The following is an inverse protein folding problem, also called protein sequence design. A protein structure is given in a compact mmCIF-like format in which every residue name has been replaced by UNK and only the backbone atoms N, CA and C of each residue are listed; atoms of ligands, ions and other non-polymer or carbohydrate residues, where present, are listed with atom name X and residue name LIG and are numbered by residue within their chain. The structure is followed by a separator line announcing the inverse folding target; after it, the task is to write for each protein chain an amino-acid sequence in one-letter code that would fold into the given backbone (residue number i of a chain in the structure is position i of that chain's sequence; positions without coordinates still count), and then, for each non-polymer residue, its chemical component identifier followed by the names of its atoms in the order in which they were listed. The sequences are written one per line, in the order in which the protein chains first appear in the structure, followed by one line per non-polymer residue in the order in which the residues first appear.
data_IF_512374727237
#
_entry.id   IF_512374727237
#
_cell.length_a   1.000
_cell.length_b   1.000
_cell.length_c   1.000
_cell.angle_alpha   90.00
_cell.angle_beta   90.00
_cell.angle_gamma   90.00
#
_symmetry.space_group_name_H-M   'P 1'
#
loop_
_entity.id
_entity.type
_entity.pdbx_description
1 polymer ?
#
# COMPACT_ATOMS: atom_id res chain seq x y z
N UNK A 1 10.66 25.53 8.79
CA UNK A 1 10.52 24.24 9.85
C UNK A 1 11.19 23.36 9.62
N UNK A 2 12.40 22.63 10.23
CA UNK A 2 13.00 21.38 10.22
C UNK A 2 11.79 19.87 9.74
N UNK A 3 11.83 19.61 8.42
CA UNK A 3 10.97 18.26 8.27
C UNK A 3 10.72 17.10 9.34
N UNK A 4 9.80 16.99 9.41
CA UNK A 4 9.51 16.00 10.70
C UNK A 4 9.74 14.53 10.10
N UNK A 5 10.03 13.18 10.38
CA UNK A 5 10.89 12.04 10.19
C UNK A 5 9.37 11.67 10.06
N UNK A 6 8.88 10.52 8.72
CA UNK A 6 7.87 10.38 8.45
C UNK A 6 7.86 8.93 8.64
N UNK A 7 7.03 8.41 9.47
CA UNK A 7 6.58 7.21 9.53
C UNK A 7 6.55 6.00 8.03
N UNK A 8 6.80 4.78 8.22
CA UNK A 8 5.87 4.60 7.09
C UNK A 8 4.62 4.88 6.47
N UNK A 9 3.77 4.39 7.57
CA UNK A 9 2.48 4.90 7.11
C UNK A 9 2.19 5.92 6.58
N UNK A 10 2.73 7.17 7.33
CA UNK A 10 2.29 8.38 6.93
C UNK A 10 2.86 8.47 5.55
N UNK A 11 4.52 8.62 5.29
CA UNK A 11 4.72 8.45 4.10
C UNK A 11 4.06 7.65 2.90
N UNK A 12 3.74 6.46 3.39
CA UNK A 12 3.07 5.61 2.33
C UNK A 12 1.29 6.21 1.78
N UNK A 13 0.64 7.02 2.74
CA UNK A 13 -0.44 7.44 2.97
C UNK A 13 -0.20 8.97 1.90
N UNK A 14 0.61 9.67 2.13
CA UNK A 14 0.90 10.97 1.38
C UNK A 14 1.62 10.59 0.19
N UNK A 15 1.94 9.43 -0.24
CA UNK A 15 2.82 8.68 -1.10
C UNK A 15 1.54 8.59 -2.28
N UNK A 16 0.02 7.69 -1.83
CA UNK A 16 -0.61 7.79 -2.14
C UNK A 16 -1.20 8.45 -3.05
N UNK A 17 -1.61 9.56 -2.18
CA UNK A 17 -2.65 10.49 -2.70
C UNK A 17 -1.67 11.12 -3.45
N UNK A 18 -0.46 11.66 -3.31
CA UNK A 18 -0.33 12.64 -4.05
C UNK A 18 0.29 11.66 -5.56
N UNK A 19 0.76 10.50 -5.66
CA UNK A 19 0.52 9.64 -7.02
C UNK A 19 -0.71 9.65 -7.99
N UNK A 20 -1.99 9.42 -6.87
CA UNK A 20 -3.27 9.68 -7.46
C UNK A 20 -3.85 11.34 -7.96
N UNK A 21 -3.49 12.06 -7.15
CA UNK A 21 -3.49 13.52 -8.09
C UNK A 21 -2.98 13.85 -8.97
N UNK A 22 -1.51 13.70 -8.86
CA UNK A 22 -0.16 13.79 -10.14
C UNK A 22 -1.01 12.63 -11.30
N UNK A 23 -2.08 11.69 -10.89
CA UNK A 23 -2.68 11.29 -12.60
C UNK A 23 -3.72 11.89 -13.59
N UNK A 24 -4.33 12.65 -12.54
CA UNK A 24 -5.19 13.70 -13.29
C UNK A 24 -4.79 14.66 -13.87
N UNK A 25 -6.03 15.17 -15.14
CA UNK A 25 -5.73 16.13 -15.96
C UNK A 25 -5.98 17.64 -15.15
N UNK A 26 -5.16 18.75 -15.99
CA UNK A 26 -5.13 19.61 -15.27
C UNK A 26 -6.41 20.29 -14.81
N UNK A 27 -7.49 19.57 -15.52
CA UNK A 27 -8.57 20.38 -15.85
C UNK A 27 -9.69 19.54 -14.54
N UNK A 28 -9.31 18.37 -14.46
CA UNK A 28 -10.13 18.22 -12.76
C UNK A 28 -9.78 18.78 -11.94
N UNK A 29 -8.28 19.10 -11.66
CA UNK A 29 -7.71 19.75 -10.56
C UNK A 29 -8.35 21.08 -10.29
N UNK A 30 -8.25 22.00 -11.81
CA UNK A 30 -9.01 23.65 -12.00
C UNK A 30 -10.25 23.28 -11.21
N UNK A 31 -11.22 22.38 -11.93
CA UNK A 31 -12.43 22.14 -10.92
C UNK A 31 -12.65 22.26 -9.35
N UNK A 32 -11.33 21.08 -9.35
CA UNK A 32 -11.43 20.77 -7.72
C UNK A 32 -10.95 22.14 -6.79
N UNK A 33 -10.15 22.68 -7.03
CA UNK A 33 -9.42 22.92 -6.02
C UNK A 33 -8.32 24.87 -6.58
N UNK A 34 -8.89 25.46 -8.13
CA UNK A 34 -9.16 26.46 -8.62
C UNK A 34 -7.82 26.70 -9.24
N UNK A 35 -7.36 27.78 -9.91
CA UNK A 35 -6.04 28.29 -10.79
C UNK A 35 -4.73 27.63 -10.33
N UNK A 36 -4.51 27.15 -9.03
CA UNK A 36 -3.46 27.08 -8.35
C UNK A 36 -2.74 25.57 -8.14
N UNK A 37 -4.00 24.78 -8.30
CA UNK A 37 -3.90 23.19 -7.65
C UNK A 37 -3.23 22.45 -8.66
N UNK A 38 -3.32 22.42 -9.90
CA UNK A 38 -2.57 21.80 -10.82
C UNK A 38 -1.03 22.21 -10.34
N UNK A 39 -0.80 23.80 -10.52
CA UNK A 39 0.70 23.56 -10.00
C UNK A 39 1.02 23.04 -8.55
N UNK A 40 0.04 23.17 -7.37
CA UNK A 40 0.57 22.73 -5.86
C UNK A 40 0.61 21.12 -6.53
N UNK A 41 -0.22 20.07 -6.85
CA UNK A 41 -0.39 19.19 -7.08
C UNK A 41 0.77 17.96 -7.94
N UNK A 42 1.41 19.07 -8.88
CA UNK A 42 2.60 18.68 -9.79
C UNK A 42 4.03 18.70 -9.20
N UNK A 43 3.76 20.18 -9.14
CA UNK A 43 5.14 20.92 -8.59
C UNK A 43 5.69 20.80 -7.24
N UNK A 44 4.61 20.85 -5.87
CA UNK A 44 4.81 21.32 -4.75
C UNK A 44 4.38 19.61 -4.32
N UNK A 45 4.04 18.98 -4.62
CA UNK A 45 3.56 17.57 -4.33
C UNK A 45 2.53 17.35 -3.15
N UNK A 46 1.24 18.51 -3.44
CA UNK A 46 0.18 18.73 -2.67
C UNK A 46 0.73 19.53 -1.57
N UNK A 47 1.36 20.32 -1.68
CA UNK A 47 2.09 20.94 -0.32
C UNK A 47 1.43 22.31 -0.87
N UNK A 48 0.28 22.76 0.37
CA UNK A 48 0.23 24.68 0.25
C UNK A 48 1.25 25.30 1.45
N UNK A 49 1.92 25.90 0.16
CA UNK A 49 3.62 26.78 1.13
C UNK A 49 3.11 27.94 1.01
N UNK A 50 2.47 28.59 1.88
CA UNK A 50 2.39 30.13 2.27
C UNK A 50 1.53 30.83 2.38
N UNK A 51 0.96 32.11 1.76
CA UNK A 51 0.27 33.12 1.40
C UNK A 51 0.25 32.52 0.17
N UNK A 52 1.00 32.73 -0.60
CA UNK A 52 0.11 32.71 -1.82
C UNK A 52 -0.97 31.01 -2.59
N UNK A 53 -0.69 30.20 -1.38
CA UNK A 53 -1.61 29.04 -1.54
C UNK A 53 -2.83 29.44 -0.60
N UNK A 54 -2.75 30.18 -0.15
CA UNK A 54 -4.09 30.58 0.18
C UNK A 54 -5.36 30.48 0.02
N UNK A 55 -5.57 31.19 -1.65
CA UNK A 55 -6.77 31.31 -2.39
C UNK A 55 -6.97 29.91 -2.68
N UNK A 56 -6.40 28.84 -2.69
CA UNK A 56 -6.41 27.10 -3.02
C UNK A 56 -6.95 26.59 -2.47
N UNK A 57 -6.36 26.88 -0.98
CA UNK A 57 -6.97 26.69 0.34
C UNK A 57 -8.60 26.63 0.39
N UNK A 58 -8.80 27.96 0.11
CA UNK A 58 -10.34 28.32 0.54
C UNK A 58 -11.13 27.87 -0.76
N UNK A 59 -10.57 27.39 -2.08
CA UNK A 59 -11.51 26.93 -2.95
C UNK A 59 -11.60 25.03 -2.56
N UNK A 60 -10.52 24.95 -2.12
CA UNK A 60 -10.39 23.03 -1.34
C UNK A 60 -11.83 23.48 -1.25
N UNK A 61 -11.75 24.55 0.57
CA UNK A 61 -13.07 24.48 1.27
C UNK A 61 -14.39 24.43 0.52
N UNK A 62 -14.16 25.15 0.00
CA UNK A 62 -15.38 25.59 -0.65
C UNK A 62 -16.38 24.79 -1.44
N UNK A 63 -15.17 23.91 -2.47
CA UNK A 63 -15.67 22.74 -3.24
C UNK A 63 -16.31 21.45 -2.08
N UNK A 64 -15.63 21.43 -0.90
CA UNK A 64 -16.36 20.62 -0.20
C UNK A 64 -17.36 21.07 0.89
N UNK A 65 -17.73 22.04 1.04
CA UNK A 65 -18.85 22.55 1.77
C UNK A 65 -20.06 22.58 0.63
N UNK A 66 -19.90 22.69 -0.42
CA UNK A 66 -20.92 22.70 -1.37
C UNK A 66 -20.94 21.41 -2.54
N UNK A 67 -20.77 20.83 -2.40
CA UNK A 67 -20.26 19.55 -2.64
C UNK A 67 -20.70 19.07 -4.50
N UNK A 68 -20.70 19.96 -5.16
CA UNK A 68 -20.50 19.39 -6.95
C UNK A 68 -19.75 18.44 -7.17
N UNK A 69 -19.00 18.29 -8.09
CA UNK A 69 -18.20 17.44 -8.69
C UNK A 69 -16.33 17.75 -8.41
N UNK A 70 -15.84 17.08 -7.61
CA UNK A 70 -14.41 16.93 -7.48
C UNK A 70 -14.28 17.35 -5.76
N UNK A 71 -15.34 17.15 -4.75
CA UNK A 71 -15.23 16.84 -3.51
C UNK A 71 -14.29 16.23 -2.85
N UNK A 72 -14.60 14.86 -3.21
CA UNK A 72 -13.40 13.41 -2.72
C UNK A 72 -11.76 14.27 -3.32
N UNK A 73 -11.15 14.94 -4.55
CA UNK A 73 -10.39 15.63 -4.91
C UNK A 73 -9.60 16.35 -3.95
N UNK A 74 -11.05 16.82 -3.33
CA UNK A 74 -10.30 18.46 -2.16
C UNK A 74 -9.45 18.09 -1.51
N UNK A 75 -11.15 16.82 -0.56
CA UNK A 75 -10.28 15.95 0.13
C UNK A 75 -9.10 15.19 0.38
N UNK A 76 -9.08 14.66 -0.57
CA UNK A 76 -7.39 14.60 -1.48
C UNK A 76 -6.19 14.89 -0.94
N UNK A 77 -6.52 16.56 -1.54
CA UNK A 77 -5.70 17.53 -1.29
C UNK A 77 -5.05 18.00 -0.33
N UNK A 78 -6.32 18.52 0.61
CA UNK A 78 -6.03 18.41 1.90
C UNK A 78 -5.41 17.70 3.05
N UNK A 79 -6.26 16.46 2.35
CA UNK A 79 -5.38 15.38 3.71
C UNK A 79 -4.02 14.57 2.85
N UNK A 80 -2.98 15.07 1.64
CA UNK A 80 -2.45 14.91 1.66
C UNK A 80 -1.09 16.17 1.88
N UNK A 81 -1.69 17.41 1.80
CA UNK A 81 -0.98 18.38 2.38
C UNK A 81 -0.49 18.48 4.16
N UNK A 82 -1.53 17.48 4.48
CA UNK A 82 -1.53 17.78 6.01
C UNK A 82 -0.56 16.71 6.92
N UNK A 83 -0.80 15.43 6.09
CA UNK A 83 0.79 14.43 6.14
C UNK A 83 1.45 15.17 6.01
N UNK A 84 2.21 15.81 5.08
CA UNK A 84 3.34 16.49 4.88
C UNK A 84 3.45 17.19 5.77
N UNK A 85 2.62 18.35 6.49
CA UNK A 85 3.11 18.98 7.67
C UNK A 85 3.39 18.39 8.77
N UNK A 86 2.84 16.95 9.01
CA UNK A 86 3.35 16.66 10.42
C UNK A 86 2.06 16.64 11.25
N UNK A 87 1.42 17.43 11.15
CA UNK A 87 0.28 17.82 12.20
C UNK A 87 -1.03 18.21 11.50
N UNK A 88 -2.14 17.50 11.89
CA UNK A 88 -3.28 17.88 11.24
C UNK A 88 -4.11 18.96 12.21
N UNK A 89 -4.91 20.16 11.54
CA UNK A 89 -5.42 21.43 12.23
C UNK A 89 -7.01 20.31 12.72
N UNK A 90 -7.28 19.83 12.08
CA UNK A 90 -8.64 19.21 12.77
C UNK A 90 -9.55 18.93 11.06
N UNK A 91 -9.40 20.18 10.35
CA UNK A 91 -10.18 20.71 9.55
C UNK A 91 -10.71 19.28 8.96
N UNK A 92 -9.33 18.27 8.04
CA UNK A 92 -9.41 17.62 6.89
C UNK A 92 -10.53 16.50 7.30
N UNK A 93 -10.33 16.09 8.60
CA UNK A 93 -11.11 15.40 9.43
C UNK A 93 -12.83 15.37 8.76
N UNK A 94 -13.08 16.70 9.54
CA UNK A 94 -14.21 17.44 9.84
C UNK A 94 -14.71 17.38 8.15
N UNK A 95 -13.66 17.95 7.08
CA UNK A 95 -14.26 18.20 5.72
C UNK A 95 -14.59 16.76 5.26
N UNK A 96 -13.74 15.62 5.42
CA UNK A 96 -14.09 14.23 4.82
C UNK A 96 -15.35 14.03 5.03
N UNK A 97 -15.89 13.90 6.01
CA UNK A 97 -17.26 13.79 7.16
C UNK A 97 -18.31 14.75 5.33
N UNK A 98 -18.18 15.55 5.58
CA UNK A 98 -18.98 16.55 4.65
C UNK A 98 -18.77 16.22 3.71
N UNK A 99 -18.06 15.48 2.79
CA UNK A 99 -17.79 14.55 1.52
C UNK A 99 -17.77 13.40 1.39
N UNK A 100 -18.71 12.46 2.46
CA UNK A 100 -18.55 11.14 2.69
C UNK A 100 -19.42 10.42 1.56
N UNK A 101 -20.49 11.09 0.76
CA UNK A 101 -20.67 10.15 -0.50
C UNK A 101 -20.40 10.49 -1.33
N UNK A 102 -19.60 11.41 -1.88
CA UNK A 102 -18.28 11.49 -2.89
C UNK A 102 -17.45 10.90 -2.60
N UNK A 103 -16.34 10.66 -1.43
CA UNK A 103 -15.76 9.46 -1.08
C UNK A 103 -16.08 8.13 -1.50
N UNK A 104 -17.51 8.04 -1.13
CA UNK A 104 -17.69 6.50 -1.35
C UNK A 104 -18.20 6.26 -3.12
N UNK A 105 -18.42 6.79 -3.43
CA UNK A 105 -18.66 6.79 -4.82
C UNK A 105 -17.42 6.97 -5.86
N UNK A 106 -16.29 7.31 -5.09
CA UNK A 106 -14.94 8.04 -5.57
C UNK A 106 -14.40 6.62 -6.02
N UNK A 107 -13.54 6.40 -7.37
CA UNK A 107 -12.30 5.35 -7.36
C UNK A 107 -11.39 4.47 -6.53
N UNK A 108 -11.60 3.15 -6.36
CA UNK A 108 -11.31 2.72 -5.17
C UNK A 108 -9.99 2.96 -4.59
N UNK A 109 -8.77 3.22 -5.58
CA UNK A 109 -7.93 3.59 -5.26
C UNK A 109 -7.88 5.18 -4.86
N UNK A 110 -8.54 5.96 -4.95
CA UNK A 110 -8.69 7.26 -4.60
C UNK A 110 -9.50 7.40 -3.10
N UNK A 111 -10.12 6.49 -2.85
CA UNK A 111 -10.95 6.35 -1.70
C UNK A 111 -10.43 5.56 -0.64
N UNK A 112 -9.45 4.60 -1.03
CA UNK A 112 -8.59 3.65 -0.12
C UNK A 112 -7.53 5.12 0.12
N UNK A 113 -6.99 5.59 -0.98
CA UNK A 113 -5.61 6.59 0.16
C UNK A 113 -6.17 7.62 1.12
N UNK A 114 -7.89 8.23 0.38
CA UNK A 114 -8.06 9.22 1.38
C UNK A 114 -8.41 8.66 2.77
N UNK A 115 -9.28 7.43 2.70
CA UNK A 115 -8.79 6.53 4.37
C UNK A 115 -8.28 6.20 4.92
N UNK A 116 -7.24 5.99 4.14
CA UNK A 116 -5.82 5.43 4.91
C UNK A 116 -4.93 6.75 5.15
N UNK A 117 -4.94 7.60 4.69
CA UNK A 117 -4.37 9.17 5.06
C UNK A 117 -5.42 9.41 6.07
N UNK A 118 -6.50 10.00 6.57
CA UNK A 118 -7.34 10.07 7.92
C UNK A 118 -7.16 9.41 9.00
N UNK A 119 -7.08 7.94 8.40
CA UNK A 119 -6.35 6.75 9.49
C UNK A 119 -4.97 7.62 10.07
N UNK A 120 -4.08 7.93 9.60
CA UNK A 120 -3.02 8.39 9.91
C UNK A 120 -3.28 9.26 10.24
N UNK A 121 -4.18 10.51 9.67
CA UNK A 121 -3.67 11.67 10.40
C UNK A 121 -4.11 11.64 12.04
N UNK A 122 -2.80 12.30 12.93
CA UNK A 122 -2.86 12.40 14.25
C UNK A 122 -3.21 14.11 14.58
N UNK A 123 -4.57 14.02 15.68
CA UNK A 123 -4.57 15.28 16.05
C UNK A 123 -3.57 16.19 16.70
N UNK A 124 -3.78 17.14 17.11
CA UNK A 124 -2.80 18.02 18.11
C UNK A 124 -2.81 17.03 19.89
N UNK A 125 -4.28 16.82 20.05
CA UNK A 125 -4.25 15.81 21.09
C UNK A 125 -3.23 14.24 21.45
N UNK A 126 -3.01 13.48 20.10
CA UNK A 126 -2.72 12.66 19.80
C UNK A 126 -3.41 11.92 19.61
N UNK A 127 -4.71 11.87 19.44
CA UNK A 127 -5.84 11.23 19.55
C UNK A 127 -5.85 10.34 18.04
N UNK A 128 -5.92 9.41 17.99
CA UNK A 128 -5.74 8.55 16.56
C UNK A 128 -7.59 8.46 16.88
N UNK A 129 -8.62 8.69 15.37
CA UNK A 129 -9.44 8.07 15.28
C UNK A 129 -9.66 7.24 14.21
N UNK A 130 -10.14 6.33 14.38
CA UNK A 130 -10.01 5.32 13.09
C UNK A 130 -10.69 5.88 12.04
N UNK A 131 -10.91 5.62 10.64
CA UNK A 131 -11.34 6.68 9.22
C UNK A 131 -12.88 5.26 9.28
N UNK A 132 -13.43 4.57 10.29
CA UNK A 132 -14.19 3.53 10.16
C UNK A 132 -15.57 4.26 10.50
N UNK A 133 -15.34 5.40 11.15
CA UNK A 133 -16.49 6.29 11.59
C UNK A 133 -17.05 6.85 9.94
N UNK A 134 -16.28 6.99 9.00
CA UNK A 134 -16.78 7.54 7.45
C UNK A 134 -17.36 6.46 6.81
N UNK A 135 -16.59 5.47 6.72
CA UNK A 135 -17.04 4.17 5.81
C UNK A 135 -16.41 3.11 6.55
N UNK A 136 -17.16 1.46 6.07
CA UNK A 136 -16.27 0.80 6.93
C UNK A 136 -14.96 0.30 6.35
N UNK A 137 -14.29 -0.62 7.04
CA UNK A 137 -13.28 -0.96 6.50
C UNK A 137 -12.58 -1.71 5.63
N UNK A 138 -13.88 -3.01 4.75
CA UNK A 138 -13.63 -3.17 3.66
C UNK A 138 -13.50 -2.10 2.45
N UNK A 139 -14.03 -0.57 2.98
CA UNK A 139 -13.78 0.56 1.53
C UNK A 139 -12.46 0.91 1.36
N UNK A 140 -11.86 0.64 2.29
CA UNK A 140 -10.11 0.90 2.38
C UNK A 140 -9.43 0.19 0.81
N UNK A 141 -10.11 -1.42 0.91
CA UNK A 141 -9.10 -2.46 0.16
C UNK A 141 -9.75 -2.10 -1.39
N UNK A 142 -8.76 -1.96 -2.27
CA UNK A 142 -8.53 -1.85 -3.38
C UNK A 142 -8.47 -2.19 -4.68
N UNK A 143 -8.52 -3.47 -3.76
CA UNK A 143 -8.57 -5.31 -4.56
C UNK A 143 -9.56 -6.35 -4.00
N UNK A 144 -10.27 -6.74 -3.97
CA UNK A 144 -10.37 -7.90 -3.45
C UNK A 144 -9.60 -9.26 -3.25
N UNK A 145 -9.38 -9.58 -1.89
CA UNK A 145 -8.54 -10.99 -1.66
C UNK A 145 -8.51 -12.43 -2.76
N UNK A 146 -9.77 -12.67 -3.01
CA UNK A 146 -9.67 -13.48 -4.61
C UNK A 146 -9.23 -13.33 -5.14
N UNK A 147 -9.57 -12.32 -5.79
CA UNK A 147 -8.54 -11.69 -7.07
C UNK A 147 -6.84 -11.59 -7.25
N UNK A 148 -6.41 -11.16 -6.08
CA UNK A 148 -5.26 -11.13 -5.44
C UNK A 148 -4.49 -12.58 -5.65
N UNK A 149 -5.15 -13.10 -4.38
CA UNK A 149 -4.55 -14.53 -4.31
C UNK A 149 -4.65 -15.27 -5.47
N UNK A 150 -5.35 -15.78 -6.66
CA UNK A 150 -5.65 -16.04 -8.09
C UNK A 150 -4.37 -16.07 -8.63
N UNK A 151 -3.71 -14.58 -8.73
CA UNK A 151 -2.86 -13.78 -9.89
C UNK A 151 -1.21 -14.26 -9.20
N UNK A 152 -1.56 -14.29 -7.83
CA UNK A 152 -0.15 -14.97 -6.68
C UNK A 152 -0.13 -16.24 -7.10
N UNK A 153 -1.11 -17.05 -6.94
CA UNK A 153 -1.05 -18.52 -7.66
C UNK A 153 -1.16 -19.26 -8.58
N UNK A 154 -0.95 -18.06 -10.09
CA UNK A 154 -1.05 -18.02 -11.04
C UNK A 154 0.96 -17.68 -10.86
N UNK A 155 1.26 -17.08 -10.69
CA UNK A 155 2.74 -17.09 -10.90
C UNK A 155 3.95 -17.60 -9.68
N UNK A 156 3.17 -18.53 -8.63
CA UNK A 156 3.99 -19.68 -7.94
C UNK A 156 3.72 -20.99 -8.81
N UNK A 157 2.64 -21.22 -9.61
CA UNK A 157 2.01 -22.57 -10.42
C UNK A 157 3.22 -22.30 -11.70
N UNK A 158 3.95 -21.18 -12.23
CA UNK A 158 4.86 -20.75 -12.84
C UNK A 158 6.28 -21.53 -12.91
N UNK A 159 6.54 -21.81 -11.93
CA UNK A 159 7.77 -22.75 -11.01
C UNK A 159 8.05 -24.23 -11.82
N UNK A 160 9.22 -23.96 -12.16
CA UNK A 160 9.57 -25.27 -13.23
C UNK A 160 10.23 -26.43 -12.38
N UNK A 161 10.15 -27.25 -12.61
CA UNK A 161 10.57 -28.45 -12.03
C UNK A 161 12.18 -28.30 -11.57
N UNK A 162 13.32 -27.47 -12.27
CA UNK A 162 14.27 -27.22 -11.85
C UNK A 162 14.68 -26.45 -10.45
N UNK A 163 13.92 -25.10 -10.85
CA UNK A 163 13.54 -24.37 -9.84
C UNK A 163 13.18 -25.03 -8.30
N UNK A 164 11.91 -25.80 -8.65
CA UNK A 164 11.43 -26.41 -7.35
C UNK A 164 12.24 -27.46 -6.57
N UNK A 165 13.21 -28.25 -7.36
CA UNK A 165 14.32 -28.86 -6.91
C UNK A 165 15.45 -28.15 -5.80
N UNK A 166 15.45 -26.75 -6.77
CA UNK A 166 16.70 -25.98 -6.06
C UNK A 166 15.82 -25.58 -4.50
N UNK A 167 14.30 -24.74 -4.87
CA UNK A 167 14.22 -24.37 -3.28
C UNK A 167 13.66 -25.09 -2.34
N UNK A 168 13.38 -27.12 -2.83
CA UNK A 168 13.78 -28.09 -2.14
C UNK A 168 14.87 -28.33 -1.17
N UNK A 169 16.10 -27.60 -1.55
CA UNK A 169 17.05 -28.08 -1.12
C UNK A 169 17.51 -26.48 -0.21
N UNK A 170 17.00 -25.14 0.07
CA UNK A 170 17.37 -24.10 0.70
C UNK A 170 17.76 -24.41 1.66
N UNK A 171 17.40 -24.99 2.56
CA UNK A 171 17.91 -25.21 3.89
C UNK A 171 18.84 -26.71 3.78
N UNK A 172 20.09 -26.57 3.43
CA UNK A 172 21.28 -27.01 2.95
C UNK A 172 21.04 -28.65 2.59
N UNK A 173 19.62 -28.82 1.74
CA UNK A 173 19.46 -29.81 1.43
C UNK A 173 18.72 -31.19 2.28
N UNK A 174 18.55 -30.54 3.41
CA UNK A 174 17.69 -31.19 4.89
C UNK A 174 16.36 -31.62 4.41
N UNK A 175 16.22 -32.67 4.31
CA UNK A 175 15.02 -33.50 3.55
C UNK A 175 14.52 -32.88 2.22
N UNK A 176 15.37 -32.86 1.48
CA UNK A 176 14.52 -32.11 0.57
C UNK A 176 13.78 -32.65 -0.34
N UNK A 177 13.94 -33.77 -0.21
CA UNK A 177 12.39 -35.14 -0.91
C UNK A 177 10.96 -34.27 -0.13
N UNK A 178 11.37 -34.44 1.16
CA UNK A 178 10.05 -34.15 1.64
C UNK A 178 9.51 -32.74 1.40
N UNK A 179 10.18 -31.42 1.45
CA UNK A 179 10.29 -29.96 1.17
C UNK A 179 9.18 -30.48 -0.54
N UNK A 180 10.26 -30.81 -1.38
CA UNK A 180 9.71 -31.23 -2.93
C UNK A 180 8.29 -31.78 -3.07
N UNK A 181 8.07 -32.58 -2.05
CA UNK A 181 6.65 -33.29 -2.07
C UNK A 181 5.52 -32.30 -1.58
N UNK A 182 5.76 -31.29 -0.76
CA UNK A 182 5.04 -30.54 0.42
C UNK A 182 4.66 -29.81 -1.16
N UNK A 183 6.00 -29.16 -1.21
CA UNK A 183 5.73 -27.65 -2.21
C UNK A 183 4.77 -28.25 -3.61
N UNK A 184 5.30 -29.28 -4.41
CA UNK A 184 4.20 -30.14 -5.07
C UNK A 184 2.98 -29.75 -5.08
N UNK A 185 2.22 -30.29 -3.71
CA UNK A 185 1.06 -30.97 -3.41
C UNK A 185 0.63 -29.59 -3.03
N UNK A 186 1.11 -28.58 -2.85
CA UNK A 186 0.94 -26.90 -2.29
C UNK A 186 0.27 -25.94 -3.65
N UNK A 187 1.53 -26.22 -4.55
CA UNK A 187 1.29 -25.73 -6.19
C UNK A 187 0.21 -26.43 -6.92
N UNK A 188 -0.49 -28.16 -6.35
CA UNK A 188 -1.28 -28.62 -7.19
C UNK A 188 -2.63 -28.18 -6.63
N UNK A 189 -2.40 -27.42 -4.87
CA UNK A 189 -4.33 -27.44 -4.78
C UNK A 189 -4.45 -25.93 -5.24
N UNK A 190 -5.95 -25.60 -5.34
CA UNK A 190 -6.75 -24.59 -5.57
C UNK A 190 -6.17 -23.53 -5.49
N UNK A 191 -5.74 -23.03 -3.99
CA UNK A 191 -4.97 -21.81 -3.29
C UNK A 191 -3.96 -21.77 -2.66
N UNK A 192 -2.98 -22.42 -3.61
CA UNK A 192 -1.76 -22.55 -2.72
C UNK A 192 -1.24 -22.31 -1.49
N UNK A 193 -1.67 -23.13 -0.57
CA UNK A 193 -2.30 -22.70 0.71
C UNK A 193 -1.24 -23.70 1.19
N UNK A 194 -0.44 -23.36 2.28
CA UNK A 194 0.36 -24.57 3.04
C UNK A 194 -1.03 -25.37 3.92
N UNK A 195 -0.46 -26.51 4.59
CA UNK A 195 -1.39 -26.82 5.72
C UNK A 195 -1.37 -25.88 6.63
N UNK A 196 -2.49 -26.07 7.82
CA UNK A 196 -2.75 -25.46 8.44
C UNK A 196 -1.74 -25.73 9.70
N UNK A 197 -1.32 -25.03 10.32
CA UNK A 197 -0.15 -25.06 11.34
C UNK A 197 0.82 -25.78 10.94
N UNK A 198 1.16 -25.52 10.04
CA UNK A 198 2.53 -26.04 9.09
C UNK A 198 3.82 -24.94 9.00
N UNK A 199 4.67 -25.14 9.61
CA UNK A 199 5.69 -24.25 9.75
C UNK A 199 7.05 -24.82 9.00
N UNK A 200 7.12 -25.85 8.78
CA UNK A 200 8.06 -26.41 8.37
C UNK A 200 8.55 -26.98 6.62
N UNK A 201 7.47 -27.28 6.39
CA UNK A 201 7.11 -28.36 4.99
C UNK A 201 6.02 -27.76 4.50
N UNK A 202 6.02 -26.69 3.07
CA UNK A 202 7.25 -26.58 2.90
C UNK A 202 7.61 -24.77 3.22
N UNK A 203 6.67 -24.71 4.41
CA UNK A 203 7.07 -22.91 4.07
C UNK A 203 8.51 -22.45 4.59
N UNK A 204 9.38 -22.71 5.59
CA UNK A 204 10.88 -22.92 5.40
C UNK A 204 11.46 -22.71 4.46
N UNK A 205 11.45 -23.41 3.49
CA UNK A 205 12.33 -23.22 2.11
C UNK A 205 11.93 -22.31 1.02
N UNK A 206 11.08 -22.32 1.20
CA UNK A 206 9.64 -21.24 0.47
C UNK A 206 10.32 -19.54 0.90
N UNK A 207 10.15 -19.48 2.43
CA UNK A 207 10.62 -18.61 3.17
C UNK A 207 11.77 -17.76 2.95
N UNK A 208 13.29 -19.22 3.02
CA UNK A 208 14.73 -18.53 3.07
C UNK A 208 14.48 -18.49 1.24
N UNK A 209 13.96 -18.55 0.21
CA UNK A 209 14.16 -18.60 -1.20
C UNK A 209 13.36 -17.22 -1.11
N UNK A 210 12.52 -16.50 -0.85
CA UNK A 210 12.05 -15.57 -0.86
C UNK A 210 12.54 -14.82 -0.02
N UNK A 211 13.90 -14.41 0.53
CA UNK A 211 14.43 -13.57 1.46
C UNK A 211 15.53 -13.00 0.51
N UNK A 212 15.78 -13.84 -0.59
CA UNK A 212 17.24 -13.17 -1.26
C UNK A 212 17.08 -13.27 -2.49
N UNK A 213 17.15 -12.11 -3.18
CA UNK A 213 16.82 -11.52 -4.90
C UNK A 213 17.38 -12.05 -5.31
N UNK A 214 18.81 -12.77 -5.44
CA UNK A 214 19.23 -13.64 -6.22
C UNK A 214 19.00 -14.85 -6.27
N UNK A 215 18.49 -15.67 -5.71
CA UNK A 215 18.06 -17.09 -5.90
C UNK A 215 17.05 -17.12 -6.74
N UNK A 216 17.55 -18.56 -7.39
CA UNK A 216 16.19 -18.70 -8.37
C UNK A 216 15.32 -19.58 -7.65
N UNK A 217 14.16 -18.27 -7.94
CA UNK A 217 12.94 -19.15 -7.41
C UNK A 217 12.16 -17.99 -6.66
N UNK A 218 12.84 -16.88 -6.08
CA UNK A 218 12.73 -15.38 -5.60
C UNK A 218 11.57 -15.04 -5.84
N UNK A 219 10.97 -14.75 -7.19
CA UNK A 219 9.84 -14.06 -7.09
C UNK A 219 8.06 -15.02 -6.99
N UNK A 220 8.99 -16.45 -7.51
CA UNK A 220 7.12 -17.39 -7.65
C UNK A 220 7.29 -17.88 -5.85
N UNK A 221 8.49 -17.72 -5.22
CA UNK A 221 8.10 -17.85 -3.60
C UNK A 221 8.28 -17.00 -2.94
N UNK A 222 8.20 -15.28 -3.11
CA UNK A 222 7.48 -14.49 -3.25
C UNK A 222 6.36 -14.37 -2.71
N UNK A 223 5.76 -14.95 -4.07
CA UNK A 223 3.98 -14.94 -4.89
C UNK A 223 3.50 -16.19 -3.88
N UNK A 224 4.22 -17.12 -3.66
CA UNK A 224 3.62 -18.44 -2.73
C UNK A 224 3.62 -17.56 -1.41
N UNK A 225 4.40 -17.23 -0.61
CA UNK A 225 4.14 -16.68 0.36
C UNK A 225 2.96 -15.38 0.99
N UNK A 226 3.42 -14.65 -0.49
CA UNK A 226 2.07 -13.32 0.01
C UNK A 226 0.51 -14.16 -0.12
N UNK A 227 0.53 -15.65 -1.01
CA UNK A 227 -0.95 -16.01 -1.16
C UNK A 227 -1.31 -16.81 0.42
N UNK A 228 -0.36 -17.52 1.15
CA UNK A 228 -0.20 -17.54 2.37
C UNK A 228 -0.50 -16.97 3.16
N UNK A 229 -0.07 -15.59 3.18
CA UNK A 229 -0.24 -14.16 4.08
C UNK A 229 -1.49 -13.81 3.96
N UNK A 230 -2.21 -13.26 3.12
CA UNK A 230 -3.47 -12.62 2.52
C UNK A 230 -4.37 -12.79 3.64
N UNK A 231 -4.91 -14.51 3.95
CA UNK A 231 -5.56 -14.90 4.80
C UNK A 231 -5.35 -14.34 6.09
N UNK A 232 -4.70 -14.67 6.16
CA UNK A 232 -4.26 -14.44 8.00
C UNK A 232 -4.06 -12.84 8.36
N UNK A 233 -3.55 -11.72 6.94
CA UNK A 233 -3.10 -10.34 7.56
C UNK A 233 -1.57 -10.67 7.76
N UNK A 234 -0.91 -11.47 7.46
CA UNK A 234 0.26 -11.85 7.73
C UNK A 234 0.89 -12.04 9.09
N UNK A 235 0.04 -12.78 9.95
CA UNK A 235 0.23 -12.74 10.83
C UNK A 235 1.02 -13.86 11.66
N UNK A 236 2.04 -14.31 10.31
CA UNK A 236 3.15 -15.18 11.06
C UNK A 236 4.55 -13.68 10.80
N UNK A 237 3.75 -12.52 10.03
CA UNK A 237 5.35 -11.58 10.26
C UNK A 237 6.33 -12.07 9.24
N UNK A 238 5.70 -12.16 8.33
CA UNK A 238 6.67 -12.89 7.11
C UNK A 238 6.90 -11.49 6.09
N UNK A 239 6.29 -10.28 5.95
CA UNK A 239 6.37 -9.34 4.93
C UNK A 239 7.30 -8.11 6.19
N UNK A 240 7.11 -7.85 6.94
CA UNK A 240 7.20 -6.28 7.18
C UNK A 240 8.60 -6.31 7.09
N UNK A 241 9.62 -6.61 7.47
CA UNK A 241 11.00 -7.29 7.52
C UNK A 241 11.47 -7.22 5.80
N UNK A 242 10.83 -8.04 5.23
CA UNK A 242 11.09 -8.30 3.68
C UNK A 242 10.95 -6.95 3.42
N UNK A 243 9.72 -6.30 3.23
CA UNK A 243 9.63 -5.12 2.75
C UNK A 243 10.03 -3.98 2.94
N UNK A 244 10.81 -3.56 3.92
CA UNK A 244 12.16 -2.93 4.57
C UNK A 244 12.97 -3.03 3.72
N UNK A 245 13.58 -4.48 3.46
CA UNK A 245 14.93 -4.78 3.30
C UNK A 245 14.92 -4.63 1.30
N UNK A 246 13.26 -5.12 1.04
CA UNK A 246 13.32 -5.40 -0.73
C UNK A 246 12.36 -4.57 -1.49
N UNK A 247 11.87 -3.60 -0.71
CA UNK A 247 10.86 -2.91 -1.38
C UNK A 247 11.12 -1.88 -2.89
N UNK A 248 12.58 -1.67 -3.13
CA UNK A 248 12.97 -1.22 -4.20
C UNK A 248 13.14 -2.10 -5.17
N UNK A 249 13.31 -3.15 -4.71
CA UNK A 249 13.35 -4.69 -5.75
C UNK A 249 11.60 -4.93 -6.54
N UNK A 250 11.03 -5.28 -5.29
CA UNK A 250 10.04 -5.48 -5.72
C UNK A 250 9.06 -4.73 -6.97
N UNK A 251 9.10 -3.26 -6.47
CA UNK A 251 9.07 -2.49 -7.59
C UNK A 251 9.68 -2.08 -8.15
N UNK A 252 11.02 -2.92 -8.68
CA UNK A 252 11.88 -2.86 -9.92
C UNK A 252 11.92 -4.38 -10.72
N UNK A 253 10.55 -5.35 -10.98
CA UNK A 253 10.28 -6.15 -11.14
C UNK A 253 9.41 -6.14 -12.48
N UNK A 254 9.80 -7.11 -13.04
CA UNK A 254 8.61 -6.96 -14.70
C UNK A 254 7.03 -6.74 -14.24
N UNK A 255 6.57 -5.99 -14.77
CA UNK A 255 5.02 -6.17 -14.85
C UNK A 255 4.38 -6.81 -14.25
N UNK A 256 4.37 -8.45 -15.11
CA UNK A 256 3.54 -9.24 -15.59
C UNK A 256 3.64 -9.84 -13.46
N UNK A 257 4.59 -10.07 -12.96
CA UNK A 257 4.91 -10.48 -11.75
C UNK A 257 5.28 -9.39 -10.85
N UNK A 258 5.33 -8.23 -10.89
CA UNK A 258 5.51 -6.78 -10.13
C UNK A 258 3.93 -6.52 -9.59
N UNK A 259 3.13 -6.32 -10.83
CA UNK A 259 1.85 -6.10 -10.43
C UNK A 259 0.93 -6.53 -9.53
N UNK A 260 0.44 -8.48 -9.39
CA UNK A 260 0.30 -8.95 -8.54
C UNK A 260 0.92 -8.99 -7.17
N UNK A 261 2.47 -8.99 -6.61
CA UNK A 261 3.09 -9.38 -5.60
C UNK A 261 2.77 -7.93 -5.13
N UNK A 262 2.69 -6.59 -5.85
CA UNK A 262 2.65 -5.29 -5.24
C UNK A 262 1.08 -5.13 -4.52
N UNK A 263 0.29 -6.12 -5.54
CA UNK A 263 -1.38 -5.86 -5.15
C UNK A 263 -1.48 -7.14 -3.67
N UNK A 264 -0.39 -7.71 -3.55
CA UNK A 264 -0.29 -8.62 -2.10
C UNK A 264 0.02 -7.74 -0.98
N UNK A 265 1.14 -6.85 -1.76
CA UNK A 265 1.80 -6.16 -0.43
C UNK A 265 0.64 -5.07 0.17
N UNK A 266 -0.13 -4.38 -1.32
CA UNK A 266 -0.90 -3.27 -1.02
C UNK A 266 -2.29 -3.76 -0.09
N UNK A 267 -2.53 -5.15 -0.23
CA UNK A 267 -3.60 -5.47 0.35
C UNK A 267 -3.25 -5.82 1.94
N UNK A 268 -2.27 -6.12 2.76
CA UNK A 268 -1.54 -6.17 3.93
C UNK A 268 -1.58 -4.85 3.97
N UNK A 269 -0.60 -4.22 3.88
CA UNK A 269 -0.78 -2.43 4.38
C UNK A 269 -2.50 -2.28 4.35
N UNK A 270 -3.66 -2.34 3.37
CA UNK A 270 -5.01 -1.67 3.38
C UNK A 270 -5.80 -2.50 4.75
N UNK A 271 -5.71 -3.95 4.29
CA UNK A 271 -6.46 -4.63 5.48
C UNK A 271 -5.78 -4.82 7.07
N UNK A 272 -4.57 -4.46 7.39
CA UNK A 272 -4.19 -4.57 8.74
C UNK A 272 -3.23 -2.96 9.00
N UNK A 273 -3.76 -2.60 9.91
CA UNK A 273 -3.55 -1.64 11.04
C UNK A 273 -2.04 -1.57 11.66
N UNK A 274 -1.49 -2.95 11.81
CA UNK A 274 -0.10 -2.96 12.29
C UNK A 274 0.80 -3.21 11.06
N UNK A 275 0.26 -3.73 10.08
CA UNK A 275 1.37 -3.81 9.33
C UNK A 275 2.29 -2.81 9.05
N UNK A 276 3.76 -2.93 9.03
CA UNK A 276 4.66 -1.92 9.16
C UNK A 276 4.52 -0.88 9.78
N UNK A 277 4.61 -1.15 11.07
CA UNK A 277 3.82 0.57 12.38
C UNK A 277 5.00 0.95 12.03
N UNK A 278 5.94 0.07 12.89
CA UNK A 278 7.35 0.25 14.06
C UNK A 278 8.37 0.21 13.24
N UNK A 279 8.55 0.38 11.82
CA UNK A 279 9.68 0.48 10.52
C UNK A 279 10.38 1.34 11.38
N UNK A 280 11.56 1.10 12.01
CA UNK A 280 12.43 2.76 12.31
C UNK A 280 13.96 2.96 11.51
N UNK A 281 13.33 2.84 10.30
CA UNK A 281 13.78 3.35 9.03
C UNK A 281 13.70 4.96 8.68
N UNK A 282 14.47 5.68 8.75
CA UNK A 282 14.77 7.30 9.12
C UNK A 282 14.47 7.68 7.92
N UNK A 283 14.29 6.60 6.92
CA UNK A 283 14.32 7.52 5.39
C UNK A 283 12.76 7.29 4.75
N UNK A 284 11.93 6.89 5.45
CA UNK A 284 10.71 7.29 4.80
C UNK A 284 10.22 8.52 4.18
N UNK A 285 10.18 9.08 2.45
CA UNK A 285 9.91 9.95 1.87
C UNK A 285 8.94 9.88 0.99
N UNK A 286 7.70 10.13 0.99
CA UNK A 286 6.88 10.26 -0.54
C UNK A 286 7.62 10.91 -1.36
N UNK A 287 8.10 11.74 -1.66
CA UNK A 287 8.56 12.25 -2.68
C UNK A 287 10.11 11.77 -2.96
N UNK A 288 10.90 12.28 -1.81
CA UNK A 288 12.37 11.82 -1.73
C UNK A 288 12.53 10.12 -2.11
N UNK A 289 12.02 9.69 -1.48
CA UNK A 289 12.19 7.81 -1.78
C UNK A 289 11.07 7.39 -1.91
N UNK A 290 10.39 7.32 -3.37
CA UNK A 290 9.24 6.73 -3.67
C UNK A 290 9.47 5.12 -4.04
N UNK A 291 10.78 4.58 -4.19
CA UNK A 291 10.94 3.13 -4.53
C UNK A 291 10.77 2.56 -2.84
N UNK A 292 10.86 3.39 -1.58
CA UNK A 292 10.48 2.41 -0.71
C UNK A 292 8.97 2.29 -0.52
N UNK A 293 8.08 2.74 -1.37
CA UNK A 293 6.63 3.30 -1.11
C UNK A 293 5.99 1.71 -1.77
N UNK A 294 4.76 1.12 -1.70
CA UNK A 294 4.26 0.12 -2.28
C UNK A 294 3.82 1.17 -3.72
N UNK A 295 3.94 1.00 -4.50
CA UNK A 295 3.27 1.90 -5.88
C UNK A 295 1.91 1.05 -6.08
N UNK A 296 1.38 2.32 -6.67
CA UNK A 296 0.07 1.53 -7.55
C UNK A 296 0.41 0.74 -8.22
N UNK A 297 0.17 -0.34 -8.82
CA UNK A 297 0.40 -1.44 -9.77
C UNK A 297 -0.78 -0.78 -10.91
#
# INVERSE_FOLDING_TARGET
MERTDFTFRQAQSAFDLISILQSYDDEMLLQSGGSDLPRIVKHAACRLEGEADAGCYETLISTVLEPDLGAEVAVAALVSNELQRGFCSGDAKELAEMATESIRSAPSKLRSAILRGLDTLEDYAHRYEPASYLLPDQSRLTRPQDQILQRLCQIARGMDQQTRQSVAKADYGYRADEHLHALDEVLSSENCQFPKDETWFPSEVVELVAHVRETPGFVVCTALLLANALPTNDSMGWFEFRWERLAAEYNALPDSVRYPILAGFRYLYEADKEFLWYSERKNWHPVEAPEFMISWA
#
